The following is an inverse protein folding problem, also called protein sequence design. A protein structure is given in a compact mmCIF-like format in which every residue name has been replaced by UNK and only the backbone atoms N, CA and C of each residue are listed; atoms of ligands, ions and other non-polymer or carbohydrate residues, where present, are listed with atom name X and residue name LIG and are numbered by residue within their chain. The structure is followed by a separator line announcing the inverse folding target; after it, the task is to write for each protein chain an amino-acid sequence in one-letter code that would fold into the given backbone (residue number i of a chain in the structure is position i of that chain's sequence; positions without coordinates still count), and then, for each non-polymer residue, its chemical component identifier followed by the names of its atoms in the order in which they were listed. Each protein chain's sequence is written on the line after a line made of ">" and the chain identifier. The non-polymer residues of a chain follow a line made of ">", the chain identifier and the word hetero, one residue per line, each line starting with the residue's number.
data_IF_344157045996
#
_entry.id   IF_344157045996
#
_cell.length_a   1.000
_cell.length_b   1.000
_cell.length_c   1.000
_cell.angle_alpha   90.00
_cell.angle_beta   90.00
_cell.angle_gamma   90.00
#
_symmetry.space_group_name_H-M   'P 1'
#
loop_
_entity.id
_entity.type
_entity.pdbx_description
1 polymer ?
#
# COMPACT_ATOMS: atom_id res chain seq x y z
N UNK A 1 18.74 0.38 -15.05
CA UNK A 1 18.32 1.21 -16.31
C UNK A 1 17.03 1.07 -16.77
N UNK A 2 16.58 -0.07 -16.81
CA UNK A 2 15.35 -0.92 -17.17
C UNK A 2 14.18 -0.29 -15.53
N UNK A 3 14.45 -0.72 -14.70
CA UNK A 3 13.57 -0.40 -13.73
C UNK A 3 13.37 0.69 -13.58
N UNK A 4 14.22 2.27 -13.88
CA UNK A 4 13.78 3.73 -13.70
C UNK A 4 13.16 3.83 -14.95
N UNK A 5 13.03 3.90 -16.14
CA UNK A 5 12.50 3.29 -17.57
C UNK A 5 11.24 3.90 -17.28
N UNK A 6 10.93 2.10 -16.51
CA UNK A 6 9.55 1.61 -16.08
C UNK A 6 8.90 2.40 -15.22
N UNK A 7 9.40 3.12 -14.26
CA UNK A 7 8.62 3.75 -13.25
C UNK A 7 8.50 4.87 -13.78
N UNK A 8 8.84 5.45 -14.79
CA UNK A 8 8.80 7.10 -15.48
C UNK A 8 7.49 6.75 -16.57
N UNK A 9 7.41 5.78 -17.14
CA UNK A 9 6.46 5.33 -17.85
C UNK A 9 5.33 4.83 -17.28
N UNK A 10 5.21 4.03 -15.90
CA UNK A 10 3.78 3.61 -15.44
C UNK A 10 3.83 4.83 -14.18
N UNK A 11 4.26 5.88 -14.36
CA UNK A 11 3.67 6.97 -13.37
C UNK A 11 2.78 7.82 -14.60
N UNK A 12 3.13 7.98 -15.94
CA UNK A 12 2.39 8.46 -17.19
C UNK A 12 1.24 8.01 -17.56
N UNK A 13 1.10 6.32 -17.06
CA UNK A 13 0.25 5.78 -17.82
C UNK A 13 -1.22 5.55 -16.94
N UNK A 14 -2.11 5.88 -17.87
CA UNK A 14 -3.81 6.01 -17.51
C UNK A 14 -4.65 4.52 -17.61
N UNK A 15 -3.89 3.74 -18.42
CA UNK A 15 -4.86 2.56 -18.36
C UNK A 15 -4.26 1.76 -17.57
N UNK A 16 -5.48 1.00 -16.67
CA UNK A 16 -4.98 0.26 -15.33
C UNK A 16 -4.48 -1.07 -15.74
N UNK A 17 -4.86 -1.68 -16.61
CA UNK A 17 -4.37 -3.21 -17.41
C UNK A 17 -3.14 -3.13 -17.56
N UNK A 18 -2.90 -1.68 -18.20
CA UNK A 18 -0.92 -1.89 -18.80
C UNK A 18 -0.13 -0.99 -17.51
N UNK A 19 -0.58 -0.01 -16.95
CA UNK A 19 0.10 0.02 -15.66
C UNK A 19 0.30 -1.10 -14.70
N UNK A 20 -0.30 -1.85 -14.44
CA UNK A 20 -0.41 -3.06 -13.85
C UNK A 20 0.78 -4.22 -14.66
N UNK A 21 1.17 -4.31 -15.89
CA UNK A 21 1.73 -5.26 -16.56
C UNK A 21 3.30 -4.37 -16.26
N UNK A 22 3.36 -2.88 -16.19
CA UNK A 22 4.70 -1.98 -16.19
C UNK A 22 4.92 -2.43 -14.48
N UNK A 23 4.36 -2.82 -13.78
CA UNK A 23 4.50 -2.70 -11.97
C UNK A 23 4.91 -4.07 -11.81
N UNK A 24 4.37 -5.00 -12.88
CA UNK A 24 4.73 -6.41 -12.89
C UNK A 24 6.05 -6.57 -13.46
N UNK A 25 6.83 -6.28 -14.57
CA UNK A 25 7.57 -6.05 -14.45
C UNK A 25 8.31 -5.48 -13.74
N UNK A 26 8.77 -4.52 -13.37
CA UNK A 26 9.26 -3.78 -12.27
C UNK A 26 9.54 -4.81 -10.75
N UNK A 27 8.23 -4.96 -10.65
CA UNK A 27 8.14 -6.41 -9.60
C UNK A 27 9.37 -7.70 -9.46
N UNK A 28 9.28 -8.00 -10.81
CA UNK A 28 10.37 -9.16 -11.63
C UNK A 28 11.61 -8.44 -11.24
N UNK A 29 12.24 -7.58 -12.05
CA UNK A 29 13.57 -7.04 -11.85
C UNK A 29 13.92 -7.21 -10.29
N UNK A 30 13.33 -6.48 -9.17
CA UNK A 30 13.25 -6.50 -7.99
C UNK A 30 13.30 -7.95 -7.34
N UNK A 31 12.44 -8.88 -8.02
CA UNK A 31 13.15 -9.88 -7.30
C UNK A 31 14.63 -10.92 -7.92
N UNK A 32 14.29 -10.87 -8.96
CA UNK A 32 15.74 -11.39 -9.93
C UNK A 32 16.90 -11.14 -9.95
N UNK A 33 16.83 -9.51 -9.93
CA UNK A 33 18.27 -8.82 -9.91
C UNK A 33 18.55 -8.08 -8.88
N UNK A 34 17.55 -7.63 -7.87
CA UNK A 34 17.42 -7.28 -6.63
C UNK A 34 18.44 -7.72 -5.58
N UNK A 35 19.35 -7.13 -5.12
CA UNK A 35 20.20 -7.39 -3.88
C UNK A 35 19.38 -7.39 -2.79
N UNK A 36 18.44 -7.12 -2.60
CA UNK A 36 17.28 -7.36 -0.87
C UNK A 36 16.30 -8.06 -0.83
N UNK A 37 16.05 -9.09 -0.17
CA UNK A 37 15.21 -9.91 0.22
C UNK A 37 14.14 -9.19 1.63
N UNK A 38 12.96 -8.41 1.29
CA UNK A 38 12.40 -7.93 2.28
C UNK A 38 11.00 -9.20 2.28
N UNK A 39 11.10 -10.10 3.51
CA UNK A 39 9.68 -10.55 3.49
C UNK A 39 9.11 -9.84 4.42
N UNK A 40 7.93 -9.23 3.73
CA UNK A 40 6.84 -8.77 4.40
C UNK A 40 5.72 -8.61 4.40
N UNK A 41 5.07 -9.07 5.43
CA UNK A 41 3.73 -9.64 5.76
C UNK A 41 2.69 -8.36 6.76
N UNK A 42 2.30 -7.35 5.92
CA UNK A 42 1.23 -6.72 7.28
C UNK A 42 0.16 -6.85 8.23
N UNK A 43 0.01 -7.02 9.12
CA UNK A 43 -1.17 -7.48 9.81
C UNK A 43 -1.06 -6.48 10.82
N UNK A 44 -1.88 -5.36 11.07
CA UNK A 44 -2.36 -4.69 12.00
C UNK A 44 -2.95 -4.90 12.62
N UNK A 45 -3.30 -4.92 13.84
CA UNK A 45 -4.19 -4.95 14.92
C UNK A 45 -4.09 -4.08 15.90
N UNK A 46 -5.13 -3.63 16.45
CA UNK A 46 -5.12 -2.31 16.93
C UNK A 46 -6.38 -2.60 18.24
N UNK A 47 -6.10 -1.87 19.44
CA UNK A 47 -6.55 -1.50 20.55
C UNK A 47 -7.32 -0.88 20.54
N UNK A 48 -8.86 -0.58 20.50
CA UNK A 48 -9.29 0.82 20.60
C UNK A 48 -10.64 0.36 21.39
N UNK A 49 -10.80 1.46 22.32
CA UNK A 49 -12.28 1.81 23.32
C UNK A 49 -13.17 1.30 22.38
N UNK A 50 -14.10 0.19 22.51
CA UNK A 50 -15.82 -0.10 22.37
C UNK A 50 -16.52 0.99 21.59
N UNK A 51 -16.39 1.98 22.25
CA UNK A 51 -16.79 3.57 21.86
C UNK A 51 -16.35 4.50 20.90
N UNK A 52 -14.88 3.86 20.22
CA UNK A 52 -13.94 4.34 19.05
C UNK A 52 -14.84 3.75 17.90
N UNK A 53 -15.36 4.29 16.83
CA UNK A 53 -15.86 3.59 15.77
C UNK A 53 -15.26 4.28 14.59
N UNK A 54 -15.59 3.30 13.68
CA UNK A 54 -14.28 3.49 12.32
C UNK A 54 -15.19 2.74 11.35
N UNK A 55 -15.16 2.95 9.92
CA UNK A 55 -16.08 2.91 8.82
C UNK A 55 -15.97 1.28 8.29
N UNK A 56 -14.78 0.68 8.95
CA UNK A 56 -14.24 -0.67 8.83
C UNK A 56 -13.76 -1.26 7.42
N UNK A 57 -13.98 -0.24 6.60
CA UNK A 57 -12.80 -0.48 5.33
C UNK A 57 -11.40 0.82 5.87
N UNK A 58 -10.50 -0.45 6.69
CA UNK A 58 -9.42 0.16 7.22
C UNK A 58 -8.19 0.53 6.29
N UNK A 59 -7.65 1.30 5.79
CA UNK A 59 -6.34 1.31 5.27
C UNK A 59 -5.55 0.34 5.72
N UNK A 60 -4.79 -0.20 4.52
CA UNK A 60 -3.71 -1.19 4.94
C UNK A 60 -2.42 -0.91 4.89
N UNK A 61 -2.16 0.33 4.88
CA UNK A 61 -0.84 0.96 4.72
C UNK A 61 -1.29 1.24 6.53
N UNK A 62 0.47 1.13 7.01
CA UNK A 62 0.70 1.70 7.88
C UNK A 62 -0.26 1.60 9.18
N UNK A 63 0.37 1.90 10.75
CA UNK A 63 -0.55 1.24 11.36
C UNK A 63 -1.39 2.65 11.96
N UNK A 64 -2.47 2.40 12.80
CA UNK A 64 -4.25 2.89 12.96
C UNK A 64 -4.71 4.01 11.69
N UNK A 65 -5.59 3.06 10.71
CA UNK A 65 -6.00 3.26 9.12
C UNK A 65 -5.34 3.61 8.73
N UNK A 66 -3.91 3.75 8.31
CA UNK A 66 -2.99 4.48 7.46
C UNK A 66 -2.31 6.03 8.12
N UNK A 67 -2.37 5.76 9.56
CA UNK A 67 -2.37 7.12 10.42
C UNK A 67 -3.68 8.06 9.89
N UNK A 68 -4.56 7.70 9.74
CA UNK A 68 -6.14 8.58 9.69
C UNK A 68 -6.91 8.35 10.56
N UNK A 69 -6.59 7.71 11.62
CA UNK A 69 -7.56 7.84 12.74
C UNK A 69 -8.03 8.86 13.22
N UNK A 70 -7.29 9.83 12.99
CA UNK A 70 -7.62 11.10 13.57
C UNK A 70 -8.62 11.43 13.04
N UNK A 71 -8.84 11.71 11.74
CA UNK A 71 -9.77 12.20 10.31
C UNK A 71 -10.68 11.11 10.53
N UNK A 72 -11.00 9.74 10.25
CA UNK A 72 -11.95 8.64 9.43
C UNK A 72 -12.44 8.03 11.14
N UNK A 73 -12.21 8.31 12.56
CA UNK A 73 -12.49 7.74 13.36
C UNK A 73 -13.28 8.31 14.23
N UNK A 74 -14.37 7.95 14.99
CA UNK A 74 -15.38 8.93 15.72
C UNK A 74 -15.30 8.04 17.34
N UNK A 75 -16.30 8.86 18.37
CA UNK A 75 -16.34 8.54 19.60
C UNK A 75 -17.83 8.54 19.25
N UNK A 76 -18.72 7.02 19.42
CA UNK A 76 -20.22 6.94 19.39
C UNK A 76 -20.32 6.88 20.95
N UNK A 77 -21.77 7.72 21.54
CA UNK A 77 -22.18 7.68 22.95
C UNK A 77 -22.82 6.51 23.27
#
# INVERSE_FOLDING_TARGET
>A
ERFNELLLEGKAELDDTRRGEIYHEMAMLARDDGGTVIPYFPNFIYGRRSNVKHTGALAPSWQMDGYRYASRWWFDS
#
